data_IF_412963523064
#
_entry.id   IF_412963523064
#
_cell.length_a   1.000
_cell.length_b   1.000
_cell.length_c   1.000
_cell.angle_alpha   90.00
_cell.angle_beta   90.00
_cell.angle_gamma   90.00
#
_symmetry.space_group_name_H-M   'P 1'
#
loop_
_entity.id
_entity.type
_entity.pdbx_description
1 polymer ?
#
# COMPACT_ATOMS: atom_id res chain seq x y z
N UNK A 1 -13.06 -36.29 -54.32
CA UNK A 1 -13.68 -38.02 -54.12
C UNK A 1 -12.20 -37.98 -53.20
N UNK A 2 -12.54 -38.04 -51.99
CA UNK A 2 -11.92 -38.75 -50.80
C UNK A 2 -12.32 -38.81 -49.48
N UNK A 3 -12.68 -39.50 -49.35
CA UNK A 3 -13.91 -39.88 -47.84
C UNK A 3 -12.49 -40.36 -46.85
N UNK A 4 -12.61 -39.43 -45.80
CA UNK A 4 -12.09 -39.91 -44.05
C UNK A 4 -12.95 -40.63 -43.44
N UNK A 5 -11.94 -42.02 -42.96
CA UNK A 5 -12.78 -42.64 -42.26
C UNK A 5 -13.61 -41.78 -40.94
N UNK A 6 -14.76 -42.12 -39.97
CA UNK A 6 -14.72 -41.72 -38.75
C UNK A 6 -14.90 -43.20 -37.79
N UNK A 7 -13.93 -43.25 -36.89
CA UNK A 7 -13.69 -44.22 -36.07
C UNK A 7 -14.67 -44.17 -34.27
N UNK A 8 -14.81 -45.19 -33.98
CA UNK A 8 -16.26 -44.67 -32.62
C UNK A 8 -15.46 -44.95 -31.50
N UNK A 9 -15.60 -44.61 -30.57
CA UNK A 9 -15.75 -44.93 -28.91
C UNK A 9 -15.32 -44.98 -27.73
N UNK A 10 -14.72 -43.95 -27.24
CA UNK A 10 -14.51 -44.57 -25.85
C UNK A 10 -15.58 -44.02 -24.63
N UNK A 11 -15.67 -45.03 -23.49
CA UNK A 11 -16.35 -44.85 -22.76
C UNK A 11 -16.15 -44.09 -21.49
N UNK A 12 -17.31 -43.12 -21.29
CA UNK A 12 -17.14 -42.51 -19.88
C UNK A 12 -17.22 -43.54 -18.44
N UNK A 13 -15.92 -42.87 -18.16
CA UNK A 13 -14.90 -43.05 -16.96
C UNK A 13 -16.16 -42.37 -15.79
N UNK A 14 -16.74 -42.95 -14.63
CA UNK A 14 -18.07 -42.58 -13.79
C UNK A 14 -16.59 -42.11 -12.29
N UNK A 15 -16.72 -41.11 -12.86
CA UNK A 15 -16.02 -40.55 -11.24
C UNK A 15 -16.81 -40.74 -9.54
N UNK A 16 -16.15 -41.93 -9.24
CA UNK A 16 -16.64 -41.66 -7.48
C UNK A 16 -16.80 -40.48 -6.88
N UNK A 17 -17.87 -39.89 -6.43
CA UNK A 17 -17.68 -38.89 -5.26
C UNK A 17 -17.22 -39.72 -3.71
N UNK A 18 -16.13 -38.66 -3.43
CA UNK A 18 -15.75 -38.90 -1.97
C UNK A 18 -16.76 -39.31 -0.77
N UNK A 19 -16.98 -40.30 0.17
CA UNK A 19 -18.05 -40.84 1.05
C UNK A 19 -17.88 -39.67 1.97
N UNK A 20 -18.89 -39.44 2.83
CA UNK A 20 -19.35 -38.65 4.00
C UNK A 20 -18.05 -38.69 5.46
N UNK A 21 -17.22 -39.43 5.47
CA UNK A 21 -15.88 -39.68 6.60
C UNK A 21 -14.99 -38.60 6.57
N UNK A 22 -14.91 -38.22 4.86
CA UNK A 22 -13.68 -36.83 5.00
C UNK A 22 -14.21 -35.48 5.95
N UNK A 23 -15.42 -35.17 5.61
CA UNK A 23 -16.24 -33.94 6.23
C UNK A 23 -15.53 -34.05 7.77
N UNK A 24 -16.09 -34.50 8.64
CA UNK A 24 -15.79 -34.71 9.98
C UNK A 24 -14.34 -34.19 10.53
N UNK A 25 -13.41 -34.70 9.98
CA UNK A 25 -11.71 -34.17 9.76
C UNK A 25 -11.60 -32.59 9.44
N UNK A 26 -12.19 -32.02 8.61
CA UNK A 26 -11.92 -30.71 8.36
C UNK A 26 -12.78 -30.22 9.35
N UNK A 27 -13.51 -29.81 10.22
CA UNK A 27 -14.37 -29.37 11.29
C UNK A 27 -13.78 -29.00 12.21
N UNK A 28 -12.54 -30.07 12.79
CA UNK A 28 -12.09 -30.11 14.01
C UNK A 28 -10.51 -29.40 13.58
N UNK A 29 -10.21 -28.95 12.68
CA UNK A 29 -8.93 -28.48 11.69
C UNK A 29 -9.27 -26.99 11.95
N UNK A 30 -10.82 -26.52 11.50
CA UNK A 30 -11.03 -25.34 11.10
C UNK A 30 -11.16 -24.74 12.89
N UNK A 31 -11.75 -25.22 13.37
CA UNK A 31 -12.10 -24.92 15.14
C UNK A 31 -10.26 -24.28 15.96
N UNK A 32 -9.40 -25.01 15.48
CA UNK A 32 -7.96 -25.31 16.33
C UNK A 32 -7.23 -23.82 15.52
N UNK A 33 -7.93 -23.91 14.13
CA UNK A 33 -7.40 -22.53 13.38
C UNK A 33 -8.09 -21.46 13.98
N UNK A 34 -9.11 -21.41 14.12
CA UNK A 34 -9.58 -19.95 14.54
C UNK A 34 -9.33 -19.86 15.91
N UNK A 35 -9.13 -20.71 16.61
CA UNK A 35 -9.16 -20.21 18.55
C UNK A 35 -7.41 -20.16 18.72
N UNK A 36 -6.46 -20.09 17.42
CA UNK A 36 -4.83 -19.98 17.26
C UNK A 36 -5.16 -18.03 16.88
N UNK A 37 -6.12 -17.62 15.93
CA UNK A 37 -5.87 -16.59 15.36
C UNK A 37 -6.60 -15.87 16.33
N UNK A 38 -7.84 -15.88 17.10
CA UNK A 38 -8.05 -14.96 18.13
C UNK A 38 -6.86 -14.36 19.38
N UNK A 39 -5.95 -15.26 19.33
CA UNK A 39 -4.89 -14.80 20.39
C UNK A 39 -3.74 -14.42 19.81
N UNK A 40 -3.83 -14.37 18.19
CA UNK A 40 -2.28 -13.86 17.65
C UNK A 40 -2.89 -12.14 16.84
N UNK A 41 -4.37 -11.97 17.06
CA UNK A 41 -4.65 -10.93 16.39
C UNK A 41 -4.63 -9.54 17.75
N UNK A 42 -4.41 -10.12 18.88
CA UNK A 42 -4.81 -8.50 19.57
C UNK A 42 -3.51 -8.34 20.18
N UNK A 43 -2.47 -8.80 19.82
CA UNK A 43 -1.40 -7.90 20.25
C UNK A 43 -0.51 -6.74 19.15
N UNK A 44 -0.90 -7.29 17.55
CA UNK A 44 -0.18 -6.68 16.61
C UNK A 44 -0.71 -5.12 16.50
N UNK A 45 -2.23 -5.00 16.97
CA UNK A 45 -3.19 -4.12 16.59
C UNK A 45 -2.88 -2.98 18.04
N UNK A 46 -2.94 -3.74 18.77
CA UNK A 46 -2.16 -2.71 19.86
C UNK A 46 -1.17 -1.64 20.26
N UNK A 47 0.06 -2.23 19.42
CA UNK A 47 1.33 -1.84 18.98
C UNK A 47 1.12 -0.93 17.65
N UNK A 48 0.83 -1.17 17.10
CA UNK A 48 -0.10 -0.39 15.57
C UNK A 48 -0.55 0.94 16.00
N UNK A 49 -1.41 0.63 17.03
CA UNK A 49 -2.23 1.69 17.53
C UNK A 49 -1.69 3.20 18.38
N UNK A 50 -0.81 2.35 19.39
CA UNK A 50 0.28 2.87 20.33
C UNK A 50 1.66 3.45 19.09
N UNK A 51 1.76 3.37 18.24
CA UNK A 51 2.91 3.31 17.10
C UNK A 51 2.07 5.06 16.21
N UNK A 52 0.93 4.91 15.98
CA UNK A 52 -0.03 5.92 15.50
C UNK A 52 -0.11 6.93 16.29
N UNK A 53 -0.48 6.82 17.80
CA UNK A 53 -0.71 7.41 18.61
C UNK A 53 0.65 8.79 19.06
N UNK A 54 1.85 8.03 19.30
CA UNK A 54 2.46 8.37 19.54
C UNK A 54 3.30 9.42 18.11
N UNK A 55 3.01 8.63 16.99
CA UNK A 55 3.23 9.67 15.99
C UNK A 55 2.30 10.82 15.58
N UNK A 56 1.47 10.71 15.53
CA UNK A 56 0.37 11.82 15.64
C UNK A 56 0.78 12.61 16.48
N UNK A 57 1.53 13.35 17.85
CA UNK A 57 1.42 13.32 18.85
C UNK A 57 2.95 14.62 17.98
N UNK A 58 3.80 13.86 18.04
CA UNK A 58 4.77 13.83 17.51
C UNK A 58 4.53 15.05 16.51
N UNK A 59 4.44 14.52 15.25
CA UNK A 59 4.36 15.42 14.52
C UNK A 59 3.22 16.77 14.78
N UNK A 60 2.37 16.62 15.80
CA UNK A 60 1.96 17.56 15.93
C UNK A 60 2.62 19.07 16.93
N UNK A 61 3.12 18.22 17.56
CA UNK A 61 4.05 19.41 18.61
C UNK A 61 5.00 19.69 17.76
N UNK A 62 5.66 19.08 16.45
CA UNK A 62 6.87 19.47 15.88
C UNK A 62 6.68 20.35 15.46
N UNK A 63 5.11 20.91 14.91
CA UNK A 63 4.42 21.99 14.08
C UNK A 63 3.82 23.13 14.99
N UNK A 64 3.97 22.90 16.39
CA UNK A 64 3.67 24.03 17.37
C UNK A 64 1.97 23.89 17.14
N UNK A 65 1.35 22.75 16.88
CA UNK A 65 -0.02 22.81 16.79
C UNK A 65 -0.65 22.25 18.32
N UNK A 66 -1.90 22.99 18.88
CA UNK A 66 -2.88 23.12 19.15
C UNK A 66 -3.61 22.03 19.33
N UNK A 67 -3.96 20.84 19.86
CA UNK A 67 -5.31 19.36 19.52
C UNK A 67 -6.54 20.53 19.00
N UNK A 68 -6.50 22.02 19.06
CA UNK A 68 -7.67 22.44 18.93
C UNK A 68 -7.38 23.11 17.06
N UNK A 69 -6.09 23.56 16.95
CA UNK A 69 -5.24 23.71 15.39
C UNK A 69 -5.84 22.85 14.80
N UNK A 70 -5.34 21.54 15.44
CA UNK A 70 -5.22 20.33 14.51
C UNK A 70 -6.69 19.58 14.30
N UNK A 71 -7.53 20.31 15.08
CA UNK A 71 -8.77 19.97 15.06
C UNK A 71 -9.37 20.47 13.85
N UNK A 72 -9.61 21.95 13.78
CA UNK A 72 -9.81 23.21 12.67
C UNK A 72 -9.39 22.30 11.23
N UNK A 73 -7.86 22.26 11.00
CA UNK A 73 -7.29 22.25 10.11
C UNK A 73 -7.72 20.58 9.26
N UNK A 74 -8.02 19.16 10.37
CA UNK A 74 -8.07 18.00 10.08
C UNK A 74 -9.52 17.67 9.73
N UNK A 75 -10.27 18.71 10.30
CA UNK A 75 -11.77 18.62 10.03
C UNK A 75 -12.23 17.18 10.98
N UNK A 76 -11.25 17.17 12.67
CA UNK A 76 -11.70 15.88 13.41
C UNK A 76 -11.95 16.39 14.80
N UNK A 77 -13.10 16.12 15.35
CA UNK A 77 -13.26 16.57 16.50
C UNK A 77 -12.32 16.89 17.60
N UNK A 78 -11.56 17.43 18.51
CA UNK A 78 -10.64 17.85 19.42
C UNK A 78 -10.79 16.71 20.32
N UNK A 79 -11.56 16.14 20.93
CA UNK A 79 -11.78 14.78 21.73
C UNK A 79 -11.48 13.59 21.10
N UNK A 80 -11.54 13.10 19.93
CA UNK A 80 -11.32 12.22 18.96
C UNK A 80 -9.67 12.21 18.36
N UNK A 81 -9.44 13.30 18.19
CA UNK A 81 -7.76 12.84 17.87
C UNK A 81 -7.11 13.32 19.31
N UNK A 82 -7.62 13.94 20.91
CA UNK A 82 -6.98 13.38 21.79
C UNK A 82 -7.16 11.82 22.24
N UNK A 83 -8.10 10.90 21.79
CA UNK A 83 -8.27 9.91 22.12
C UNK A 83 -6.83 8.84 21.27
N UNK A 84 -7.25 9.62 20.48
CA UNK A 84 -5.86 8.80 19.08
C UNK A 84 -4.82 8.95 19.65
N UNK A 85 -4.32 10.21 20.05
CA UNK A 85 -3.25 10.60 20.80
C UNK A 85 -2.60 9.89 21.55
N UNK A 86 -3.97 9.25 22.87
CA UNK A 86 -3.32 8.66 24.09
C UNK A 86 -3.41 7.03 23.61
N UNK A 87 -3.74 6.94 22.16
CA UNK A 87 -3.84 5.44 21.88
C UNK A 87 -5.15 4.65 22.18
N UNK A 88 -6.18 5.11 22.71
CA UNK A 88 -7.54 4.53 23.14
C UNK A 88 -8.45 4.85 22.77
N UNK A 89 -8.46 4.73 21.19
CA UNK A 89 -8.98 4.63 20.03
C UNK A 89 -8.99 3.64 18.88
N UNK A 90 -9.01 2.89 18.57
CA UNK A 90 -8.61 2.50 17.20
C UNK A 90 -9.69 3.51 16.11
N UNK A 91 -8.70 4.50 15.37
CA UNK A 91 -9.36 5.46 13.87
C UNK A 91 -9.27 4.71 13.24
N UNK A 92 -10.61 4.78 12.63
CA UNK A 92 -10.61 4.72 11.03
C UNK A 92 -9.32 4.89 9.90
N UNK A 93 -9.36 4.28 8.54
CA UNK A 93 -8.35 5.03 7.83
C UNK A 93 -9.18 6.36 7.24
N UNK A 94 -10.53 6.68 7.28
CA UNK A 94 -10.61 8.34 7.06
C UNK A 94 -10.34 9.03 8.00
N UNK A 95 -10.60 8.77 9.24
CA UNK A 95 -10.24 9.91 10.30
C UNK A 95 -8.84 10.00 10.56
N UNK A 96 -7.87 9.00 10.38
CA UNK A 96 -6.47 9.13 10.11
C UNK A 96 -6.22 9.52 8.76
N UNK A 97 -6.79 9.83 7.37
CA UNK A 97 -6.19 10.89 6.40
C UNK A 97 -6.56 11.67 6.64
N UNK A 98 -7.65 12.65 7.29
CA UNK A 98 -8.04 13.50 7.70
C UNK A 98 -6.85 14.29 8.46
N UNK A 99 -6.63 13.68 9.55
CA UNK A 99 -5.52 14.01 10.66
C UNK A 99 -4.45 14.24 9.90
N UNK A 100 -3.89 13.20 8.80
CA UNK A 100 -2.27 13.21 8.06
C UNK A 100 -2.89 14.82 7.06
N UNK A 101 -3.87 14.70 6.36
CA UNK A 101 -4.20 15.96 5.72
C UNK A 101 -3.96 17.33 6.40
N UNK A 102 -4.73 17.31 7.84
CA UNK A 102 -4.22 18.50 8.71
C UNK A 102 -3.28 18.67 9.21
N UNK A 103 -2.23 17.53 9.25
CA UNK A 103 -0.97 17.79 9.78
C UNK A 103 0.14 17.81 8.91
N UNK A 104 -0.56 18.06 7.23
CA UNK A 104 0.17 18.18 5.97
C UNK A 104 1.05 17.10 5.73
N UNK A 105 1.36 15.95 6.04
CA UNK A 105 1.77 14.64 5.80
C UNK A 105 1.04 13.58 4.77
N UNK A 106 1.18 12.37 4.52
CA UNK A 106 0.47 11.68 3.58
C UNK A 106 0.34 10.63 5.01
N UNK A 107 -1.20 10.07 4.66
CA UNK A 107 -1.42 8.95 5.38
C UNK A 107 -0.28 7.85 5.67
N UNK A 108 0.34 7.57 4.64
CA UNK A 108 1.65 6.25 5.23
C UNK A 108 3.04 6.74 6.25
N UNK A 109 2.63 8.33 6.36
CA UNK A 109 3.84 9.01 7.21
C UNK A 109 3.06 8.79 8.97
N UNK A 110 1.93 8.67 9.22
CA UNK A 110 1.58 7.86 10.04
C UNK A 110 1.90 6.79 10.32
N UNK A 111 2.59 6.07 9.85
CA UNK A 111 2.88 4.68 9.77
C UNK A 111 4.04 4.10 9.71
N UNK A 112 5.08 5.38 9.54
CA UNK A 112 6.12 5.15 9.66
C UNK A 112 7.32 5.25 11.02
N UNK A 113 7.71 4.17 10.88
CA UNK A 113 8.39 4.10 12.70
C UNK A 113 9.87 5.06 12.64
N UNK A 114 9.73 6.10 12.13
CA UNK A 114 10.90 6.73 11.77
C UNK A 114 10.98 7.77 13.02
N UNK A 115 11.23 7.40 14.54
CA UNK A 115 11.63 8.33 15.39
C UNK A 115 12.69 9.58 15.61
N UNK A 116 12.63 10.27 15.18
CA UNK A 116 13.55 11.51 15.31
C UNK A 116 13.46 13.23 14.88
N UNK A 117 14.37 13.85 14.88
CA UNK A 117 13.84 15.44 14.40
C UNK A 117 13.79 15.01 12.63
N UNK A 118 13.46 16.12 11.99
CA UNK A 118 13.38 16.24 10.71
C UNK A 118 14.65 16.66 10.08
N UNK A 119 15.20 15.29 10.13
CA UNK A 119 16.65 15.40 8.97
C UNK A 119 16.06 15.74 7.29
N UNK A 120 16.92 16.48 6.71
CA UNK A 120 16.48 16.56 5.30
C UNK A 120 17.34 15.67 4.32
N UNK A 121 18.24 14.71 5.11
CA UNK A 121 18.96 13.56 4.41
C UNK A 121 18.77 12.43 4.50
N UNK A 122 18.20 11.96 3.99
CA UNK A 122 18.14 10.28 4.13
C UNK A 122 18.85 9.66 3.47
N UNK A 123 19.83 8.79 4.57
CA UNK A 123 21.16 7.96 3.93
C UNK A 123 20.90 6.23 3.95
N UNK A 124 21.22 5.71 2.85
CA UNK A 124 21.11 4.20 2.32
C UNK A 124 20.80 3.50 3.84
N UNK A 125 21.70 3.76 4.73
CA UNK A 125 21.77 2.67 5.75
C UNK A 125 20.10 3.04 6.52
N UNK A 126 19.87 4.21 6.71
CA UNK A 126 18.76 4.33 7.48
C UNK A 126 17.48 3.93 6.91
N UNK A 127 17.24 3.91 5.41
CA UNK A 127 16.40 2.99 4.71
C UNK A 127 16.28 1.99 4.84
N UNK A 128 15.03 1.41 5.79
CA UNK A 128 14.20 0.11 5.86
C UNK A 128 13.40 -0.71 4.61
N UNK A 129 13.93 -1.28 3.60
CA UNK A 129 13.09 -2.13 2.73
C UNK A 129 12.19 -2.95 3.29
N UNK A 130 10.50 -2.73 2.92
CA UNK A 130 9.12 -3.34 3.26
C UNK A 130 9.45 -4.41 2.05
N UNK A 131 9.27 -5.66 2.17
CA UNK A 131 8.70 -6.48 1.49
C UNK A 131 7.57 -6.90 1.20
N UNK A 132 6.88 -6.85 0.38
CA UNK A 132 5.82 -7.73 -0.02
C UNK A 132 5.16 -9.21 -0.12
N UNK A 133 5.04 -9.66 0.94
CA UNK A 133 4.31 -11.16 1.20
C UNK A 133 4.14 -12.23 -0.03
N UNK A 134 3.17 -11.58 -0.89
CA UNK A 134 2.55 -12.33 -1.87
C UNK A 134 3.42 -12.00 -3.10
N UNK A 135 3.93 -10.95 -3.84
CA UNK A 135 4.36 -10.61 -4.98
C UNK A 135 5.82 -10.55 -4.88
N UNK A 136 6.43 -10.38 -3.71
CA UNK A 136 8.17 -10.65 -3.26
C UNK A 136 8.64 -9.12 -3.36
N UNK A 137 7.58 -8.06 -3.97
CA UNK A 137 8.33 -6.81 -4.50
C UNK A 137 9.06 -5.92 -3.26
N UNK A 138 9.82 -5.30 -3.49
CA UNK A 138 10.58 -4.54 -2.33
C UNK A 138 10.21 -2.72 -2.39
N UNK A 139 9.99 -2.68 -1.61
CA UNK A 139 9.99 -1.00 -1.78
C UNK A 139 10.45 -0.40 -0.64
N UNK A 140 11.05 0.75 -1.14
CA UNK A 140 12.68 1.61 -0.08
C UNK A 140 11.92 2.80 0.21
N UNK A 141 11.79 3.76 1.00
CA UNK A 141 11.21 5.15 0.91
C UNK A 141 12.66 5.87 0.79
N UNK A 142 13.00 6.75 -0.19
CA UNK A 142 14.01 7.42 -0.77
C UNK A 142 13.83 8.87 0.14
N UNK A 143 12.74 9.40 0.40
CA UNK A 143 12.94 11.05 0.74
C UNK A 143 12.60 10.71 2.43
N UNK A 144 13.17 12.20 2.53
CA UNK A 144 14.09 12.19 4.17
C UNK A 144 12.34 11.37 5.21
N UNK A 145 12.42 10.53 5.85
CA UNK A 145 11.19 10.20 6.81
C UNK A 145 11.49 11.42 7.73
N UNK A 146 10.10 12.05 7.99
CA UNK A 146 9.33 12.93 9.01
C UNK A 146 9.69 14.77 8.62
N UNK A 147 10.28 14.69 7.65
CA UNK A 147 10.76 16.12 6.69
C UNK A 147 9.57 16.67 5.29
N UNK A 148 9.38 18.02 6.06
CA UNK A 148 7.93 18.18 5.53
C UNK A 148 8.14 18.28 3.45
N UNK A 149 7.75 17.75 2.79
CA UNK A 149 7.62 17.58 1.17
C UNK A 149 6.60 17.52 0.64
N UNK A 150 6.11 18.21 -0.58
CA UNK A 150 4.91 17.85 -1.75
C UNK A 150 5.08 16.82 -1.94
N UNK A 151 6.32 16.06 -2.35
CA UNK A 151 7.07 15.38 -3.33
C UNK A 151 7.31 13.99 -2.19
N UNK A 152 7.29 13.14 -2.48
CA UNK A 152 7.63 11.51 -2.13
C UNK A 152 8.43 11.15 -3.17
N UNK A 153 9.54 10.47 -2.64
CA UNK A 153 10.39 9.40 -3.84
C UNK A 153 10.48 7.94 -3.02
N UNK A 154 10.17 7.38 -3.90
CA UNK A 154 10.22 5.83 -3.72
C UNK A 154 10.88 4.69 -4.62
N UNK A 155 11.99 3.77 -4.10
CA UNK A 155 12.62 2.70 -4.90
C UNK A 155 12.09 1.48 -4.76
N UNK A 156 11.62 1.12 -5.99
CA UNK A 156 10.87 -0.32 -6.33
C UNK A 156 11.76 -1.16 -6.96
N UNK A 157 11.96 -2.74 -6.07
CA UNK A 157 12.35 -3.64 -7.23
C UNK A 157 11.02 -4.56 -7.14
N UNK A 158 10.73 -4.69 -8.60
CA UNK A 158 9.59 -5.71 -8.59
C UNK A 158 10.03 -6.91 -9.41
N UNK A 159 10.29 -8.56 -8.87
CA UNK A 159 10.53 -9.12 -9.08
C UNK A 159 10.24 -10.35 -10.51
N UNK A 160 11.06 -10.73 -11.37
CA UNK A 160 10.60 -11.78 -12.23
C UNK A 160 9.11 -11.71 -12.09
N UNK A 161 8.22 -11.85 -13.07
CA UNK A 161 6.93 -12.27 -13.28
C UNK A 161 6.08 -12.03 -12.53
N UNK A 162 6.62 -10.79 -11.61
CA UNK A 162 5.71 -10.42 -10.40
C UNK A 162 4.59 -9.15 -11.06
N UNK A 163 3.36 -9.23 -10.59
CA UNK A 163 2.04 -8.36 -11.23
C UNK A 163 1.74 -7.69 -9.53
N UNK A 164 1.89 -6.38 -9.35
CA UNK A 164 1.39 -5.50 -8.27
C UNK A 164 0.05 -5.12 -8.99
N UNK A 165 -1.07 -5.08 -8.35
CA UNK A 165 -2.36 -3.88 -8.13
C UNK A 165 -2.56 -2.85 -7.32
N UNK A 166 -3.00 -1.78 -7.74
CA UNK A 166 -3.61 -1.00 -7.23
C UNK A 166 -4.83 -0.27 -7.32
N UNK A 167 -6.04 -0.73 -6.58
CA UNK A 167 -7.63 0.13 -6.70
C UNK A 167 -7.32 1.28 -6.43
N UNK A 168 -7.23 2.42 -7.54
CA UNK A 168 -7.10 3.42 -7.25
C UNK A 168 -8.53 4.61 -7.61
N UNK A 169 -9.57 4.59 -6.73
CA UNK A 169 -10.48 5.53 -7.22
C UNK A 169 -9.89 7.26 -7.32
N UNK A 170 -10.90 7.84 -7.92
CA UNK A 170 -10.66 9.46 -8.27
C UNK A 170 -10.44 10.06 -6.61
N UNK A 171 -9.25 10.32 -6.27
CA UNK A 171 -8.60 11.05 -5.09
C UNK A 171 -8.74 12.83 -4.96
N UNK A 172 -9.59 13.21 -4.38
CA UNK A 172 -9.07 14.95 -4.00
C UNK A 172 -8.27 15.12 -3.05
N UNK A 173 -6.79 15.63 -2.74
CA UNK A 173 -6.45 16.42 -4.01
C UNK A 173 -5.58 15.20 -5.09
N UNK A 174 -5.86 15.65 -5.95
CA UNK A 174 -4.79 15.21 -7.64
C UNK A 174 -3.44 14.62 -6.90
N UNK A 175 -3.39 13.57 -7.04
CA UNK A 175 -1.60 13.00 -7.24
C UNK A 175 -1.21 12.70 -7.75
N UNK A 176 -0.20 13.07 -8.31
CA UNK A 176 0.77 12.91 -9.80
C UNK A 176 1.47 11.93 -9.34
N UNK A 177 1.83 11.50 -10.20
CA UNK A 177 2.82 10.40 -10.10
C UNK A 177 4.10 10.08 -11.54
N UNK A 178 5.63 9.69 -11.26
CA UNK A 178 6.13 9.51 -12.07
C UNK A 178 6.67 8.84 -11.69
N UNK A 179 7.03 7.32 -12.77
CA UNK A 179 7.76 5.94 -12.67
C UNK A 179 8.77 6.66 -13.89
N UNK A 180 10.33 6.04 -13.05
CA UNK A 180 11.57 6.21 -13.62
C UNK A 180 12.09 4.82 -13.72
N UNK A 181 12.38 4.07 -15.06
CA UNK A 181 12.85 2.70 -14.61
C UNK A 181 14.32 3.06 -15.00
N UNK A 182 15.14 2.19 -13.69
CA UNK A 182 16.43 2.55 -13.49
C UNK A 182 17.20 1.07 -14.47
N UNK A 183 16.37 -0.23 -13.75
CA UNK A 183 17.30 -1.49 -14.37
C UNK A 183 15.23 -2.08 -15.14
N UNK A 184 15.80 -3.15 -16.09
CA UNK A 184 15.23 -3.74 -16.66
C UNK A 184 13.81 -3.15 -17.20
N UNK A 185 12.56 -3.92 -17.19
CA UNK A 185 11.52 -3.20 -17.61
C UNK A 185 10.37 -3.99 -17.11
N UNK A 186 9.55 -2.91 -17.47
CA UNK A 186 8.13 -3.17 -16.71
C UNK A 186 6.61 -2.70 -17.59
N UNK A 187 5.75 -3.01 -17.27
CA UNK A 187 4.39 -2.84 -17.74
C UNK A 187 3.76 -2.12 -17.03
N UNK A 188 3.33 -0.73 -17.27
CA UNK A 188 2.49 0.04 -15.98
C UNK A 188 0.96 0.27 -16.95
N UNK A 189 -0.09 -0.65 -16.45
CA UNK A 189 -1.32 -0.12 -16.89
C UNK A 189 -2.21 0.57 -15.94
N UNK A 190 -2.33 2.04 -16.46
CA UNK A 190 -3.57 2.45 -16.44
C UNK A 190 -4.85 2.91 -16.28
N UNK A 191 -5.77 2.42 -15.77
CA UNK A 191 -6.92 1.96 -16.58
C UNK A 191 -7.18 1.11 -17.50
N UNK A 192 -7.43 1.65 -18.71
CA UNK A 192 -7.53 0.23 -20.20
C UNK A 192 -6.02 0.99 -21.20
N UNK A 193 -5.43 1.56 -20.35
CA UNK A 193 -4.02 1.90 -21.25
C UNK A 193 -3.17 1.12 -20.19
N UNK A 194 -2.28 0.34 -21.42
CA UNK A 194 -0.97 -0.06 -20.62
C UNK A 194 0.80 0.40 -21.50
N UNK A 195 1.23 1.10 -20.89
CA UNK A 195 2.69 1.23 -21.13
C UNK A 195 3.97 0.40 -20.92
N UNK A 196 4.74 -0.20 -22.01
CA UNK A 196 5.90 -0.69 -21.81
C UNK A 196 7.22 0.75 -20.91
N UNK A 197 8.12 0.43 -20.48
CA UNK A 197 8.48 1.29 -20.13
C UNK A 197 9.94 0.19 -19.77
N UNK A 198 10.83 0.80 -20.70
CA UNK A 198 12.35 -0.04 -20.65
C UNK A 198 13.16 1.21 -20.04
N UNK A 199 14.65 0.40 -19.80
CA UNK A 199 15.88 1.09 -19.07
C UNK A 199 15.44 2.89 -19.60
N UNK A 200 15.75 4.10 -18.73
CA UNK A 200 15.62 5.10 -18.97
C UNK A 200 14.70 5.75 -19.34
N UNK A 201 12.91 4.99 -19.15
CA UNK A 201 11.84 5.50 -19.76
C UNK A 201 11.42 5.96 -18.34
N UNK A 202 11.04 7.20 -18.60
CA UNK A 202 9.63 7.56 -17.27
C UNK A 202 8.58 8.09 -18.28
N UNK A 203 7.42 7.37 -17.29
CA UNK A 203 6.39 7.89 -17.64
C UNK A 203 5.34 8.78 -16.58
N UNK A 204 4.96 9.60 -16.68
CA UNK A 204 4.29 10.80 -16.04
C UNK A 204 2.50 10.84 -16.42
N UNK A 205 1.97 10.32 -15.03
CA UNK A 205 0.64 9.74 -14.90
C UNK A 205 0.02 10.68 -13.68
N UNK A 206 -1.49 10.75 -13.63
CA UNK A 206 -2.35 11.18 -12.53
C UNK A 206 -3.30 10.04 -11.66
N UNK A 207 -2.59 9.62 -10.94
CA UNK A 207 -3.42 8.68 -10.01
C UNK A 207 -5.30 8.83 -9.66
N UNK A 208 -5.83 8.62 -10.76
CA UNK A 208 -6.89 8.86 -10.95
C UNK A 208 -8.14 7.85 -11.60
N UNK A 209 -7.41 6.79 -11.81
CA UNK A 209 -7.70 5.24 -12.19
C UNK A 209 -7.01 4.09 -11.58
N UNK A 210 -7.56 3.10 -11.71
CA UNK A 210 -6.77 1.67 -11.04
C UNK A 210 -5.76 0.95 -12.27
N UNK A 211 -4.40 1.39 -11.10
CA UNK A 211 -3.34 0.95 -11.50
C UNK A 211 -2.79 -0.04 -11.37
N UNK A 212 -2.12 -1.36 -11.98
CA UNK A 212 -1.14 -2.01 -12.13
C UNK A 212 0.64 -1.76 -12.85
N UNK A 213 1.18 -2.94 -12.09
CA UNK A 213 2.35 -2.91 -12.56
C UNK A 213 3.31 -4.14 -12.65
N UNK A 214 3.65 -4.98 -13.87
CA UNK A 214 3.67 -6.22 -14.44
C UNK A 214 5.61 -5.71 -15.13
N UNK A 215 6.20 -7.19 -14.00
CA UNK A 215 7.20 -7.10 -14.63
C UNK A 215 6.95 -8.63 -15.71
N UNK A 216 6.95 -8.80 -16.70
CA UNK A 216 6.98 -9.63 -17.57
C UNK A 216 8.57 -10.56 -17.99
N UNK A 217 9.86 -9.98 -17.79
CA UNK A 217 11.18 -10.49 -18.03
C UNK A 217 11.18 -11.55 -16.58
N UNK A 218 12.19 -12.24 -17.38
CA UNK A 218 12.77 -12.67 -16.01
C UNK A 218 13.68 -12.68 -15.47
N UNK A 219 14.41 -11.04 -15.21
CA UNK A 219 14.74 -10.43 -14.31
C UNK A 219 14.23 -9.77 -13.57
N UNK A 220 14.88 -9.06 -12.36
CA UNK A 220 13.79 -8.39 -11.60
C UNK A 220 14.20 -6.74 -11.98
N UNK A 221 13.24 -6.16 -12.32
CA UNK A 221 13.44 -4.36 -12.40
C UNK A 221 13.41 -3.54 -11.28
N UNK A 222 14.11 -2.58 -11.50
CA UNK A 222 14.49 -1.23 -10.32
C UNK A 222 13.90 -0.31 -11.00
N UNK A 223 13.05 0.32 -10.45
CA UNK A 223 12.02 1.71 -10.79
C UNK A 223 11.99 2.60 -9.47
N UNK A 224 11.95 4.24 -9.68
CA UNK A 224 11.76 5.16 -9.17
C UNK A 224 10.25 5.73 -9.09
N UNK A 225 9.53 5.39 -8.44
CA UNK A 225 8.44 6.41 -7.87
C UNK A 225 8.36 7.55 -7.55
N UNK A 226 7.97 8.86 -8.01
CA UNK A 226 7.98 10.03 -7.33
C UNK A 226 6.46 10.41 -7.19
N UNK A 227 5.95 11.02 -6.22
CA UNK A 227 4.72 11.23 -5.84
C UNK A 227 4.52 12.45 -6.06
N UNK A 228 3.72 13.35 -6.16
CA UNK A 228 3.77 14.84 -5.82
C UNK A 228 2.30 15.04 -5.34
N UNK A 229 1.99 15.47 -4.35
CA UNK A 229 0.88 15.97 -3.90
C UNK A 229 0.11 17.55 -4.52
N UNK A 230 -0.29 17.68 -5.36
CA UNK A 230 -0.84 19.21 -5.33
C UNK A 230 -1.88 19.44 -3.95
N UNK A 231 -1.36 20.50 -3.15
CA UNK A 231 -1.98 21.30 -2.31
C UNK A 231 -2.55 22.25 -2.65
N UNK A 232 -2.28 22.81 -3.59
CA UNK A 232 -2.08 24.54 -4.01
C UNK A 232 -3.92 24.59 -4.41
N UNK A 233 -4.65 23.20 -4.58
CA UNK A 233 -5.94 23.80 -4.49
C UNK A 233 -6.90 23.85 -3.77
N UNK A 234 -6.55 23.42 -2.35
CA UNK A 234 -7.62 23.13 -1.11
C UNK A 234 -7.40 24.72 -0.79
N UNK A 235 -6.86 25.57 -0.95
CA UNK A 235 -6.55 27.42 -0.17
C UNK A 235 -6.95 27.77 -1.25
N UNK A 236 -8.14 27.72 -2.49
CA UNK A 236 -9.02 28.93 -2.43
C UNK A 236 -10.37 28.54 -3.12
N UNK A 237 -10.67 27.82 -1.91
CA UNK A 237 -12.43 27.70 -1.41
C UNK A 237 -12.53 28.44 -0.31
#
# INVERSE_FOLDING_TARGET
MNTARVAPGDPLMSRSFPTTEGLTRLSTILDSVSTMQDRAATQPSRDINARIAGRVRTLRTDRGMTLDALAASSDVSRSMISLVERGESSPTAVVLEKIASGLGVSLATLFDDSTGPPDPVSRPADRTPRRDPQSGYVRRNISPANFPSPIQIVEIVLPAGARVAYETGAREPSLHQQIWVQEGSIEVTLGSVTHRLGHDDCLAMELNAPTAFRNRTRKPARYVVIIASDRSRASRR
#
